data_IF_373335849235
#
_entry.id   IF_373335849235
#
_cell.length_a   1.000
_cell.length_b   1.000
_cell.length_c   1.000
_cell.angle_alpha   90.00
_cell.angle_beta   90.00
_cell.angle_gamma   90.00
#
_symmetry.space_group_name_H-M   'P 1'
#
loop_
_entity.id
_entity.type
_entity.pdbx_description
1 polymer ?
#
# COMPACT_ATOMS: atom_id res chain seq x y z
N UNK A 1 -70.64 -13.70 -40.10
CA UNK A 1 -71.21 -12.62 -39.86
C UNK A 1 -70.20 -11.96 -38.24
N UNK A 2 -70.24 -10.42 -38.63
CA UNK A 2 -69.42 -9.60 -37.24
C UNK A 2 -68.32 -10.09 -37.49
N UNK A 3 -67.11 -9.09 -37.40
CA UNK A 3 -65.61 -9.00 -36.24
C UNK A 3 -65.77 -8.18 -35.56
N UNK A 4 -64.65 -8.54 -34.71
CA UNK A 4 -63.97 -7.40 -33.60
C UNK A 4 -62.37 -7.61 -33.69
N UNK A 5 -61.18 -7.14 -34.47
CA UNK A 5 -60.62 -5.93 -33.54
C UNK A 5 -59.82 -6.22 -32.38
N UNK A 6 -58.85 -6.06 -31.93
CA UNK A 6 -57.77 -4.79 -32.42
C UNK A 6 -56.71 -5.03 -32.09
N UNK A 7 -55.49 -3.88 -32.94
CA UNK A 7 -54.41 -4.36 -32.59
C UNK A 7 -52.66 -4.63 -33.05
N UNK A 8 -52.46 -3.89 -34.13
CA UNK A 8 -51.25 -3.81 -34.52
C UNK A 8 -50.90 -2.05 -34.77
N UNK A 9 -49.54 -1.74 -34.45
CA UNK A 9 -49.01 -0.81 -35.74
C UNK A 9 -47.57 -0.38 -35.32
N UNK A 10 -46.58 0.30 -35.67
CA UNK A 10 -45.10 -0.37 -36.13
C UNK A 10 -43.94 0.26 -35.75
N UNK A 11 -43.19 -0.41 -36.44
CA UNK A 11 -42.00 0.32 -37.29
C UNK A 11 -41.99 1.27 -37.94
N UNK A 12 -41.52 2.71 -38.02
CA UNK A 12 -41.11 3.73 -39.03
C UNK A 12 -39.91 4.61 -39.02
N UNK A 13 -39.35 4.54 -39.84
CA UNK A 13 -38.19 5.36 -40.10
C UNK A 13 -38.36 6.79 -40.20
N UNK A 14 -37.71 7.85 -39.86
CA UNK A 14 -37.87 9.21 -40.56
C UNK A 14 -36.78 10.17 -40.09
N UNK A 15 -36.34 10.64 -41.06
CA UNK A 15 -34.67 11.05 -40.90
C UNK A 15 -34.79 13.18 -41.12
N UNK A 16 -33.80 13.18 -40.75
CA UNK A 16 -33.99 14.74 -40.56
C UNK A 16 -34.43 16.06 -39.95
N UNK A 17 -34.00 16.75 -38.62
CA UNK A 17 -32.81 18.06 -39.36
C UNK A 17 -32.43 18.74 -38.23
N UNK A 18 -31.18 19.34 -39.30
CA UNK A 18 -30.85 21.05 -38.51
C UNK A 18 -30.01 21.06 -37.27
N UNK A 19 -28.69 21.22 -37.78
CA UNK A 19 -27.98 21.93 -36.37
C UNK A 19 -28.14 23.28 -36.55
N UNK A 20 -28.24 23.51 -35.01
CA UNK A 20 -28.06 25.05 -34.59
C UNK A 20 -26.84 24.94 -33.26
N UNK A 21 -25.80 26.10 -33.77
CA UNK A 21 -25.03 26.35 -33.19
C UNK A 21 -24.97 27.44 -31.92
N UNK A 22 -25.21 27.15 -30.67
CA UNK A 22 -25.46 27.60 -29.76
C UNK A 22 -23.77 27.85 -28.97
N UNK A 23 -23.43 29.04 -29.56
CA UNK A 23 -21.96 29.45 -28.53
C UNK A 23 -21.92 29.79 -27.13
N UNK A 24 -21.72 28.92 -26.09
CA UNK A 24 -21.39 29.94 -24.94
C UNK A 24 -20.44 29.37 -24.03
N UNK A 25 -19.58 30.33 -23.89
CA UNK A 25 -18.32 30.31 -23.20
C UNK A 25 -18.95 30.50 -21.54
N UNK A 26 -18.37 28.91 -21.29
CA UNK A 26 -18.55 28.54 -20.08
C UNK A 26 -16.86 28.47 -19.19
N UNK A 27 -16.25 29.55 -18.46
CA UNK A 27 -15.26 29.41 -17.76
C UNK A 27 -15.34 28.16 -16.71
N UNK A 28 -14.07 26.98 -17.38
CA UNK A 28 -13.61 26.21 -16.92
C UNK A 28 -13.04 25.72 -15.35
N UNK A 29 -14.00 26.24 -14.58
CA UNK A 29 -12.88 26.22 -13.16
C UNK A 29 -13.44 24.80 -12.07
N UNK A 30 -11.93 24.27 -11.94
CA UNK A 30 -11.44 23.24 -11.31
C UNK A 30 -12.11 22.23 -10.80
N UNK A 31 -11.82 21.34 -11.77
CA UNK A 31 -12.33 20.22 -11.21
C UNK A 31 -11.75 19.20 -10.50
N UNK A 32 -11.67 18.60 -9.50
CA UNK A 32 -10.64 17.86 -8.63
C UNK A 32 -9.47 17.09 -9.49
N UNK A 33 -8.98 16.86 -9.04
CA UNK A 33 -7.95 15.68 -10.13
C UNK A 33 -8.39 13.90 -9.99
N UNK A 34 -9.24 13.77 -8.73
CA UNK A 34 -9.97 12.77 -8.40
C UNK A 34 -10.97 12.06 -8.98
N UNK A 35 -11.58 12.93 -9.72
CA UNK A 35 -12.33 12.72 -11.21
C UNK A 35 -12.02 12.20 -12.15
N UNK A 36 -11.02 12.67 -12.13
CA UNK A 36 -9.79 12.46 -13.77
C UNK A 36 -9.84 11.06 -14.18
N UNK A 37 -9.23 10.05 -13.31
CA UNK A 37 -8.79 8.87 -13.03
C UNK A 37 -9.88 7.99 -13.85
N UNK A 38 -11.62 8.29 -13.29
CA UNK A 38 -13.02 7.22 -14.22
C UNK A 38 -12.36 7.26 -15.33
N UNK A 39 -12.00 8.54 -16.06
CA UNK A 39 -12.55 8.95 -17.67
C UNK A 39 -11.16 7.67 -18.54
N UNK A 40 -10.14 7.68 -17.91
CA UNK A 40 -8.74 7.60 -18.60
C UNK A 40 -9.04 6.05 -18.65
N UNK A 41 -9.62 5.16 -17.61
CA UNK A 41 -9.65 3.68 -17.65
C UNK A 41 -10.59 3.34 -18.77
N UNK A 42 -11.54 3.89 -19.34
CA UNK A 42 -12.29 3.28 -20.06
C UNK A 42 -12.29 3.40 -21.59
N UNK A 43 -11.01 3.86 -21.73
CA UNK A 43 -10.49 3.85 -23.49
C UNK A 43 -9.69 2.78 -24.38
N UNK A 44 -9.16 1.75 -23.34
CA UNK A 44 -7.91 0.91 -23.80
C UNK A 44 -8.44 -0.27 -24.55
N UNK A 45 -9.68 -1.08 -24.16
CA UNK A 45 -10.46 -2.23 -24.31
C UNK A 45 -10.62 -2.37 -26.14
N UNK A 46 -10.15 -2.57 -27.08
CA UNK A 46 -9.92 -3.39 -27.95
C UNK A 46 -9.15 -3.40 -29.14
N UNK A 47 -8.50 -4.33 -29.27
CA UNK A 47 -8.11 -5.30 -30.28
C UNK A 47 -6.76 -6.30 -30.31
N UNK A 48 -6.86 -7.25 -31.33
CA UNK A 48 -6.66 -8.43 -31.54
C UNK A 48 -6.21 -8.71 -32.83
N UNK A 49 -5.75 -10.24 -33.95
CA UNK A 49 -4.83 -10.88 -33.01
C UNK A 49 -4.47 -10.99 -34.86
N UNK A 50 -2.68 -11.94 -34.47
CA UNK A 50 -2.63 -12.95 -34.97
C UNK A 50 -0.92 -12.88 -35.61
N UNK A 51 -0.87 -14.75 -35.99
CA UNK A 51 0.31 -15.48 -35.59
C UNK A 51 1.45 -15.96 -36.30
N UNK A 52 2.51 -16.58 -36.26
CA UNK A 52 2.97 -17.64 -36.55
C UNK A 52 4.48 -18.08 -36.06
N UNK A 53 4.30 -19.05 -35.44
CA UNK A 53 5.68 -20.50 -35.60
C UNK A 53 6.84 -19.92 -35.91
N UNK A 54 8.03 -20.57 -35.46
CA UNK A 54 8.80 -22.03 -34.81
C UNK A 54 9.99 -22.30 -34.10
N UNK A 55 10.13 -23.41 -33.77
CA UNK A 55 11.53 -24.41 -33.28
C UNK A 55 12.70 -23.79 -32.25
N UNK A 56 12.38 -24.11 -31.32
CA UNK A 56 13.14 -24.47 -29.50
C UNK A 56 14.91 -25.15 -29.94
N UNK A 57 15.05 -24.68 -28.74
CA UNK A 57 16.25 -25.93 -28.00
C UNK A 57 16.32 -26.00 -26.96
N UNK A 58 17.37 -26.79 -26.03
CA UNK A 58 16.82 -27.70 -25.16
C UNK A 58 18.22 -27.12 -24.38
N UNK A 59 17.94 -26.96 -22.72
CA UNK A 59 18.68 -27.79 -21.65
C UNK A 59 18.24 -27.42 -20.30
N UNK A 60 18.27 -28.52 -19.22
CA UNK A 60 18.95 -28.49 -17.48
C UNK A 60 17.75 -27.91 -16.47
N UNK A 61 17.23 -27.88 -15.80
CA UNK A 61 16.41 -27.55 -14.68
C UNK A 61 17.77 -27.89 -13.69
N UNK A 62 16.66 -26.96 -12.18
CA UNK A 62 17.18 -27.13 -11.07
C UNK A 62 16.35 -27.35 -9.88
N UNK A 63 16.42 -27.89 -8.89
CA UNK A 63 15.45 -29.08 -8.32
C UNK A 63 14.45 -28.23 -7.40
N UNK A 64 13.15 -28.53 -7.84
CA UNK A 64 12.51 -27.98 -5.90
C UNK A 64 12.57 -29.66 -4.93
N UNK A 65 12.21 -29.15 -3.76
CA UNK A 65 12.18 -30.30 -2.92
C UNK A 65 11.27 -29.94 -1.91
N UNK A 66 10.22 -30.51 -2.10
CA UNK A 66 9.61 -31.45 -1.39
C UNK A 66 9.35 -30.88 0.39
N UNK A 67 7.79 -30.57 -0.21
CA UNK A 67 7.08 -30.65 1.50
C UNK A 67 6.06 -31.83 1.62
N UNK A 68 6.30 -33.46 1.81
CA UNK A 68 5.14 -33.97 2.08
C UNK A 68 5.65 -35.13 3.08
N UNK A 69 4.68 -35.29 4.09
CA UNK A 69 4.81 -36.62 5.06
C UNK A 69 4.61 -35.47 6.49
N UNK A 70 3.52 -35.88 7.29
CA UNK A 70 3.30 -35.82 8.82
C UNK A 70 1.89 -36.08 9.16
N UNK A 71 1.31 -37.24 9.01
CA UNK A 71 0.00 -37.87 9.37
C UNK A 71 0.66 -38.81 10.36
N UNK A 72 0.04 -38.88 11.75
CA UNK A 72 -0.12 -39.86 12.91
C UNK A 72 1.31 -40.47 13.66
N UNK A 73 1.21 -39.54 14.91
CA UNK A 73 1.02 -40.16 16.25
C UNK A 73 0.79 -39.49 17.09
N UNK A 74 0.33 -39.50 18.48
CA UNK A 74 -0.24 -38.46 19.45
C UNK A 74 1.00 -38.74 20.65
N UNK A 75 1.83 -37.82 20.54
CA UNK A 75 2.17 -37.59 21.98
C UNK A 75 2.74 -36.11 21.78
N UNK A 76 2.15 -35.73 23.60
CA UNK A 76 2.23 -34.22 23.70
C UNK A 76 3.98 -34.21 24.10
N UNK A 77 5.03 -33.93 23.17
CA UNK A 77 6.23 -32.71 23.58
C UNK A 77 5.70 -31.70 22.85
N UNK A 78 6.03 -30.78 23.88
CA UNK A 78 6.31 -29.54 23.00
C UNK A 78 7.29 -29.02 22.47
N UNK A 79 6.93 -29.19 21.05
CA UNK A 79 7.88 -28.88 19.85
C UNK A 79 7.87 -27.72 19.71
N UNK A 80 9.38 -26.99 19.78
CA UNK A 80 9.68 -25.39 19.48
C UNK A 80 8.92 -25.36 18.79
N UNK A 81 7.68 -23.98 18.90
CA UNK A 81 6.54 -23.52 18.05
C UNK A 81 7.67 -22.97 16.42
N UNK A 82 7.30 -22.90 15.81
CA UNK A 82 8.01 -22.87 14.13
C UNK A 82 7.45 -20.70 14.62
N UNK A 83 8.32 -20.27 13.91
CA UNK A 83 8.17 -18.39 14.06
C UNK A 83 6.92 -18.16 13.12
N UNK A 84 6.38 -17.72 13.00
CA UNK A 84 5.86 -17.14 12.05
C UNK A 84 5.47 -15.64 11.90
N UNK A 85 5.30 -15.25 10.75
CA UNK A 85 5.12 -13.52 10.84
C UNK A 85 3.86 -13.27 10.07
N UNK A 86 2.97 -12.01 10.22
CA UNK A 86 2.42 -11.45 9.51
C UNK A 86 2.97 -10.25 9.28
N UNK A 87 3.48 -9.79 8.30
CA UNK A 87 3.96 -8.43 7.41
C UNK A 87 3.21 -8.02 6.47
N UNK A 88 2.79 -6.18 7.02
CA UNK A 88 2.16 -5.48 6.46
C UNK A 88 2.72 -3.89 5.76
N UNK A 89 2.06 -4.27 4.37
CA UNK A 89 2.08 -2.54 3.78
C UNK A 89 1.15 -1.40 5.12
N UNK A 90 1.37 -0.52 4.90
CA UNK A 90 0.94 1.06 5.90
C UNK A 90 -0.58 1.62 4.87
N UNK A 91 0.34 1.61 3.86
CA UNK A 91 -0.71 3.51 2.80
C UNK A 91 -1.55 2.22 2.24
N UNK A 92 -2.86 2.40 2.11
CA UNK A 92 -3.91 1.69 1.34
C UNK A 92 -4.19 0.62 1.83
N UNK A 93 -2.88 -0.32 2.47
CA UNK A 93 -3.30 -1.43 3.02
C UNK A 93 -3.73 -1.51 4.58
N UNK A 94 -3.54 -0.65 5.38
CA UNK A 94 -3.88 -0.79 6.94
C UNK A 94 -4.82 0.72 7.13
N UNK A 95 -4.20 1.53 6.48
CA UNK A 95 -5.12 2.88 5.89
C UNK A 95 -6.05 2.96 4.88
N UNK A 96 -7.42 4.12 4.83
CA UNK A 96 -8.75 4.17 4.15
C UNK A 96 -8.11 4.79 2.74
N UNK A 97 -6.94 5.59 3.53
CA UNK A 97 -6.25 6.74 1.94
C UNK A 97 -4.77 6.73 2.14
N UNK A 98 -4.33 6.80 1.30
CA UNK A 98 -3.02 7.24 1.36
C UNK A 98 -2.43 8.64 2.12
N UNK A 99 -1.41 8.30 2.89
CA UNK A 99 -0.84 9.29 3.85
C UNK A 99 0.38 10.24 3.38
N UNK A 100 0.90 9.69 2.22
CA UNK A 100 1.91 10.67 1.85
C UNK A 100 1.52 11.82 1.44
N UNK A 101 0.37 12.26 1.03
CA UNK A 101 0.33 13.80 0.84
C UNK A 101 -0.27 14.33 1.92
N UNK A 102 -0.26 13.69 3.25
CA UNK A 102 -0.45 14.70 4.39
C UNK A 102 1.34 15.10 5.08
N UNK A 103 2.23 14.39 4.53
CA UNK A 103 3.53 14.91 5.12
C UNK A 103 4.06 16.05 5.27
N UNK A 104 3.70 17.17 4.38
CA UNK A 104 3.98 18.67 4.45
C UNK A 104 3.18 18.96 5.27
N UNK A 105 1.90 18.84 5.80
CA UNK A 105 0.99 19.92 6.38
C UNK A 105 1.25 19.30 7.76
N UNK A 106 1.68 17.86 8.09
CA UNK A 106 1.68 16.95 9.39
C UNK A 106 3.30 18.11 10.01
N UNK A 107 4.08 18.05 9.13
CA UNK A 107 6.38 18.91 8.97
C UNK A 107 5.68 20.44 9.40
N UNK A 108 4.45 21.16 8.66
CA UNK A 108 4.16 22.28 9.27
C UNK A 108 3.43 22.42 10.54
N UNK A 109 2.70 21.68 11.21
CA UNK A 109 2.19 21.22 12.58
C UNK A 109 3.51 21.26 13.34
N UNK A 110 4.33 20.34 13.34
CA UNK A 110 5.11 19.74 14.14
C UNK A 110 6.52 20.68 14.87
N UNK A 111 6.13 21.56 13.43
CA UNK A 111 7.33 22.33 13.01
C UNK A 111 7.16 24.14 13.86
N UNK A 112 6.15 24.12 13.99
CA UNK A 112 5.25 25.17 15.08
C UNK A 112 5.23 24.58 15.87
N UNK A 113 5.03 23.57 16.73
CA UNK A 113 4.73 23.50 18.34
C UNK A 113 6.02 23.28 18.15
N UNK A 114 6.97 22.58 18.07
CA UNK A 114 8.33 22.64 18.59
C UNK A 114 9.04 24.05 18.86
N UNK A 115 8.90 25.10 17.48
CA UNK A 115 9.42 26.42 17.87
C UNK A 115 8.44 27.38 19.07
N UNK A 116 7.09 27.03 19.75
CA UNK A 116 6.22 27.24 20.31
C UNK A 116 7.10 26.85 21.84
N UNK A 117 7.43 25.93 21.85
CA UNK A 117 8.23 25.17 22.78
C UNK A 117 9.21 25.86 23.55
N UNK A 118 10.11 25.70 23.20
CA UNK A 118 11.54 26.87 22.60
C UNK A 118 11.31 27.96 23.36
N UNK A 119 10.29 28.72 22.71
CA UNK A 119 9.67 30.23 22.87
C UNK A 119 9.22 30.54 24.60
N UNK A 120 8.64 29.66 24.85
CA UNK A 120 7.99 29.58 25.92
C UNK A 120 9.29 28.84 27.30
N UNK A 121 9.87 28.36 26.96
CA UNK A 121 11.40 28.13 27.68
C UNK A 121 12.28 29.65 27.95
N UNK A 122 12.54 30.22 27.02
CA UNK A 122 13.69 31.70 27.29
C UNK A 122 12.34 33.01 27.84
N UNK A 123 11.05 33.00 27.80
CA UNK A 123 10.48 33.88 28.49
C UNK A 123 9.98 33.95 29.59
N UNK A 124 10.07 34.22 30.78
CA UNK A 124 8.82 33.68 31.85
C UNK A 124 8.41 34.98 32.46
N UNK A 125 7.04 35.03 31.89
CA UNK A 125 6.39 35.91 32.21
C UNK A 125 4.90 36.06 31.38
N UNK A 126 3.69 35.66 31.68
CA UNK A 126 2.03 35.89 31.17
C UNK A 126 1.99 35.24 30.60
N UNK A 127 0.85 34.34 30.79
CA UNK A 127 -0.30 33.57 29.95
C UNK A 127 -1.16 33.66 28.80
N UNK A 128 -1.09 34.63 27.85
CA UNK A 128 -1.68 35.30 27.33
C UNK A 128 -2.36 34.09 26.11
N UNK A 129 -3.65 33.80 25.99
CA UNK A 129 -4.04 33.20 25.24
C UNK A 129 -3.95 33.53 23.29
N UNK A 130 -3.88 34.55 23.28
CA UNK A 130 -3.15 35.24 22.03
C UNK A 130 -1.78 34.00 21.23
N UNK A 131 -1.17 33.69 21.96
CA UNK A 131 -0.07 33.14 21.44
C UNK A 131 -0.37 31.88 20.69
N UNK A 132 -1.08 31.24 20.90
CA UNK A 132 -1.55 29.89 19.89
C UNK A 132 -2.19 30.38 18.34
N UNK A 133 -2.83 31.32 18.60
CA UNK A 133 -3.42 31.68 17.15
C UNK A 133 -2.70 32.26 16.23
N UNK A 134 -1.29 32.77 16.63
CA UNK A 134 -0.35 33.33 15.51
C UNK A 134 0.69 32.19 15.53
N UNK A 135 0.65 31.09 15.95
CA UNK A 135 1.62 29.57 15.94
C UNK A 135 0.83 29.05 14.58
N UNK A 136 -0.45 28.67 14.86
CA UNK A 136 -1.52 28.32 13.74
C UNK A 136 -1.63 28.95 12.66
N UNK A 137 -2.11 30.17 12.47
CA UNK A 137 -1.47 31.00 11.65
C UNK A 137 -0.40 30.63 10.71
N UNK A 138 0.76 30.82 11.33
CA UNK A 138 2.37 30.47 10.86
C UNK A 138 2.19 29.37 10.56
N UNK A 139 1.51 28.45 10.97
CA UNK A 139 1.83 26.83 10.56
C UNK A 139 0.80 26.72 9.03
N UNK A 140 -0.59 27.18 9.32
CA UNK A 140 -1.30 27.25 7.73
C UNK A 140 -0.45 27.85 7.01
N UNK A 141 0.14 28.89 7.10
CA UNK A 141 0.65 29.76 5.92
C UNK A 141 1.86 28.99 5.33
N UNK A 142 2.56 28.48 6.09
CA UNK A 142 4.13 27.74 5.57
C UNK A 142 3.03 26.27 5.12
N UNK A 143 1.80 25.74 5.34
CA UNK A 143 1.68 24.69 4.77
C UNK A 143 0.77 25.07 3.50
N UNK A 144 0.46 26.36 3.50
CA UNK A 144 -0.45 26.89 1.94
C UNK A 144 0.84 27.11 1.34
N UNK A 145 2.36 27.11 1.60
CA UNK A 145 3.32 27.29 0.28
C UNK A 145 4.19 26.10 0.04
N UNK A 146 3.93 24.66 1.12
CA UNK A 146 4.36 24.18 0.56
C UNK A 146 3.76 22.73 -0.28
N UNK A 147 2.24 22.92 0.05
CA UNK A 147 1.34 22.14 -0.24
C UNK A 147 1.15 22.45 -1.97
N UNK A 148 1.35 23.17 -2.33
CA UNK A 148 1.44 23.20 -4.12
C UNK A 148 2.65 23.17 -4.53
N UNK A 149 4.06 22.80 -4.35
CA UNK A 149 5.32 22.41 -4.48
C UNK A 149 4.86 20.53 -4.32
N UNK A 150 4.47 19.83 -3.36
CA UNK A 150 4.25 18.41 -3.12
C UNK A 150 3.57 18.48 -4.18
N UNK A 151 2.12 19.12 -4.43
CA UNK A 151 1.00 18.91 -5.73
C UNK A 151 1.53 18.39 -6.94
N UNK A 152 2.58 19.66 -7.11
CA UNK A 152 3.66 19.59 -8.36
C UNK A 152 4.65 17.82 -8.58
N UNK A 153 4.88 18.18 -7.11
CA UNK A 153 5.55 16.91 -7.11
C UNK A 153 5.55 15.32 -7.61
N UNK A 154 4.02 15.27 -6.84
CA UNK A 154 3.07 14.30 -6.88
C UNK A 154 2.71 14.16 -8.35
N UNK A 155 1.74 14.93 -9.19
CA UNK A 155 1.65 15.27 -10.60
C UNK A 155 3.12 14.82 -11.56
N UNK A 156 3.88 15.33 -11.13
CA UNK A 156 5.25 15.00 -11.74
C UNK A 156 5.53 13.15 -11.87
N UNK A 157 5.39 12.88 -10.62
CA UNK A 157 5.66 11.36 -10.85
C UNK A 157 4.31 10.96 -11.05
N UNK A 158 3.20 10.54 -10.97
CA UNK A 158 2.25 10.16 -11.95
C UNK A 158 2.11 10.49 -13.32
N UNK A 159 2.38 11.69 -13.71
CA UNK A 159 2.65 11.50 -14.87
C UNK A 159 4.07 10.55 -15.57
N UNK A 160 5.11 10.62 -14.97
CA UNK A 160 6.19 9.57 -15.25
C UNK A 160 5.91 8.05 -14.93
N UNK A 161 5.31 7.65 -14.15
CA UNK A 161 4.69 6.34 -13.36
C UNK A 161 3.71 6.24 -14.72
N UNK A 162 2.71 6.86 -14.95
CA UNK A 162 1.90 6.13 -16.09
C UNK A 162 2.61 6.21 -17.37
N UNK A 163 3.63 6.66 -17.62
CA UNK A 163 4.22 6.97 -18.88
C UNK A 163 5.05 5.81 -19.19
N UNK A 164 5.83 4.81 -18.23
CA UNK A 164 6.68 3.71 -17.72
C UNK A 164 5.83 2.80 -17.51
N UNK A 165 4.59 2.91 -17.53
CA UNK A 165 3.21 1.48 -17.21
C UNK A 165 2.82 1.62 -18.67
N UNK A 166 2.82 2.68 -19.25
CA UNK A 166 2.34 2.32 -20.89
C UNK A 166 3.48 1.28 -21.44
N UNK A 167 4.49 2.09 -21.23
CA UNK A 167 5.89 1.05 -21.86
C UNK A 167 6.04 0.11 -21.59
N UNK A 168 5.88 -0.44 -20.22
CA UNK A 168 5.74 -1.76 -19.64
C UNK A 168 4.58 -2.59 -20.46
N UNK A 169 3.57 -1.92 -20.50
CA UNK A 169 2.08 -2.16 -21.15
C UNK A 169 2.04 -2.82 -23.07
N UNK A 170 2.78 -2.39 -23.30
CA UNK A 170 3.42 -2.01 -24.92
C UNK A 170 4.30 -3.27 -25.52
N UNK A 171 4.92 -3.52 -24.14
CA UNK A 171 5.89 -4.90 -24.79
C UNK A 171 5.38 -6.19 -24.82
N UNK A 172 5.98 -6.44 -25.98
CA UNK A 172 5.25 -7.65 -26.39
C UNK A 172 6.22 -9.10 -25.89
N UNK A 173 5.22 -9.57 -25.10
CA UNK A 173 5.73 -11.02 -24.63
C UNK A 173 5.20 -12.49 -25.39
N UNK A 174 5.63 -13.21 -26.12
CA UNK A 174 5.41 -14.50 -26.98
C UNK A 174 5.27 -15.67 -25.92
N UNK A 175 4.54 -15.81 -25.29
CA UNK A 175 3.87 -16.61 -24.59
C UNK A 175 3.95 -17.88 -25.55
N UNK A 176 4.54 -19.06 -25.19
CA UNK A 176 4.53 -20.20 -25.69
C UNK A 176 3.36 -20.89 -25.20
N UNK A 177 2.76 -21.99 -26.18
CA UNK A 177 1.48 -22.72 -25.35
C UNK A 177 1.67 -23.65 -24.75
N UNK A 178 2.95 -24.25 -24.21
CA UNK A 178 3.22 -24.75 -22.95
C UNK A 178 3.97 -23.82 -21.99
N UNK A 179 3.49 -23.38 -21.13
CA UNK A 179 4.14 -22.94 -20.25
C UNK A 179 5.16 -23.69 -19.25
N UNK A 180 6.65 -23.78 -19.23
CA UNK A 180 7.52 -24.32 -19.07
C UNK A 180 7.59 -23.78 -17.70
N UNK A 181 8.48 -24.02 -16.83
CA UNK A 181 9.16 -23.53 -14.92
C UNK A 181 9.64 -22.35 -16.06
N UNK A 182 10.90 -22.58 -17.06
CA UNK A 182 11.54 -21.57 -17.09
C UNK A 182 10.82 -20.49 -17.76
N UNK A 183 9.96 -20.54 -18.68
CA UNK A 183 9.07 -19.40 -19.04
C UNK A 183 8.25 -18.44 -17.70
N UNK A 184 8.14 -19.35 -16.54
CA UNK A 184 7.47 -18.77 -15.74
C UNK A 184 8.73 -17.57 -14.68
N UNK A 185 9.89 -18.71 -14.86
CA UNK A 185 11.27 -17.57 -14.12
C UNK A 185 11.72 -16.63 -15.02
N UNK A 186 11.15 -16.72 -16.17
CA UNK A 186 11.84 -15.07 -17.25
C UNK A 186 10.26 -14.19 -17.13
N UNK A 187 9.42 -14.74 -17.03
CA UNK A 187 8.10 -13.73 -16.50
C UNK A 187 8.52 -13.14 -15.37
N UNK A 188 8.45 -13.53 -14.47
CA UNK A 188 8.89 -13.05 -13.18
C UNK A 188 10.62 -12.57 -12.90
N UNK A 189 11.21 -12.82 -13.77
CA UNK A 189 12.76 -11.45 -13.90
C UNK A 189 11.83 -10.45 -15.18
N UNK A 190 11.36 -10.52 -15.89
CA UNK A 190 10.74 -9.28 -16.41
C UNK A 190 10.08 -8.69 -15.88
N UNK A 191 9.01 -8.99 -14.85
CA UNK A 191 8.16 -8.41 -13.64
C UNK A 191 9.26 -7.56 -12.59
N UNK A 192 10.25 -8.37 -12.02
CA UNK A 192 11.46 -7.54 -11.61
C UNK A 192 11.97 -6.26 -12.19
N UNK A 193 12.26 -6.48 -13.46
CA UNK A 193 13.27 -5.54 -14.52
C UNK A 193 11.74 -4.34 -14.66
N UNK A 194 10.43 -4.61 -14.74
CA UNK A 194 9.36 -3.90 -15.20
C UNK A 194 9.12 -2.93 -13.25
N UNK A 195 8.95 -3.52 -12.70
CA UNK A 195 9.49 -2.87 -11.02
C UNK A 195 10.09 -1.90 -10.86
N UNK A 196 11.58 -2.45 -10.79
CA UNK A 196 12.76 -1.89 -10.99
C UNK A 196 12.69 -0.14 -11.48
N UNK A 197 12.45 0.03 -12.66
CA UNK A 197 11.74 1.16 -13.69
C UNK A 197 10.84 2.01 -13.44
N UNK A 198 9.50 1.09 -12.30
CA UNK A 198 8.98 2.19 -11.81
C UNK A 198 9.39 2.54 -10.36
N UNK A 199 10.24 2.02 -9.63
CA UNK A 199 10.78 2.36 -8.53
C UNK A 199 12.03 3.26 -8.89
N UNK A 200 12.46 3.07 -9.71
CA UNK A 200 13.33 4.86 -10.61
C UNK A 200 12.83 6.12 -10.50
N UNK A 201 11.52 5.80 -11.02
CA UNK A 201 10.32 6.86 -10.90
C UNK A 201 10.54 7.70 -10.02
N UNK A 202 10.16 6.65 -8.89
CA UNK A 202 9.82 7.07 -7.18
C UNK A 202 11.29 7.35 -6.62
N UNK A 203 12.24 7.22 -6.95
CA UNK A 203 13.65 7.33 -6.53
C UNK A 203 14.13 8.83 -7.42
N UNK A 204 13.47 9.32 -8.56
CA UNK A 204 13.91 10.49 -8.48
C UNK A 204 13.36 11.81 -8.40
N UNK A 205 11.38 11.14 -8.42
CA UNK A 205 10.74 12.28 -7.34
C UNK A 205 11.56 12.66 -6.07
N UNK A 206 11.59 10.78 -5.15
CA UNK A 206 12.29 11.46 -3.76
C UNK A 206 13.24 12.46 -3.28
N UNK A 207 14.42 12.57 -4.19
CA UNK A 207 15.37 13.38 -4.62
C UNK A 207 14.83 15.12 -4.71
N UNK A 208 14.13 14.92 -5.68
CA UNK A 208 12.95 16.40 -6.19
C UNK A 208 12.38 16.72 -4.60
N UNK A 209 11.98 15.71 -3.83
CA UNK A 209 11.12 16.46 -2.60
C UNK A 209 12.24 16.94 -1.51
N UNK A 210 13.27 15.65 -1.77
CA UNK A 210 14.54 16.36 -0.50
C UNK A 210 15.33 17.15 -0.95
N UNK A 211 15.26 17.79 -2.31
CA UNK A 211 15.61 19.23 -2.78
C UNK A 211 14.58 20.06 -2.12
N UNK A 212 13.37 19.88 -2.25
CA UNK A 212 12.61 21.23 -1.67
C UNK A 212 12.67 21.48 -0.61
N UNK A 213 13.05 21.08 0.43
CA UNK A 213 12.64 20.54 1.45
C UNK A 213 11.24 20.91 2.57
N UNK A 214 10.00 20.39 1.33
CA UNK A 214 9.10 20.16 1.69
C UNK A 214 8.82 19.62 2.70
N UNK A 215 9.28 19.09 3.28
CA UNK A 215 9.02 17.67 4.64
C UNK A 215 9.98 18.15 5.86
N UNK A 216 10.25 19.67 5.13
CA UNK A 216 11.32 20.12 6.58
C UNK A 216 10.64 20.20 8.23
N UNK A 217 10.83 19.70 9.10
CA UNK A 217 10.58 19.72 10.50
C UNK A 217 10.35 18.34 10.99
N UNK A 218 9.55 17.48 9.92
CA UNK A 218 8.76 16.16 10.44
C UNK A 218 10.00 15.55 10.49
N UNK A 219 11.12 15.66 10.61
CA UNK A 219 12.06 14.10 10.51
C UNK A 219 12.87 14.79 11.90
N UNK A 220 13.10 13.26 12.61
CA UNK A 220 13.77 13.53 14.36
C UNK A 220 12.48 13.23 15.06
N UNK A 221 11.19 13.40 14.74
CA UNK A 221 9.86 13.74 15.41
C UNK A 221 9.62 12.38 15.98
N UNK A 222 9.36 12.07 17.46
CA UNK A 222 9.00 10.89 17.76
C UNK A 222 7.45 10.85 17.59
N UNK A 223 6.93 9.77 17.51
CA UNK A 223 5.61 9.04 17.46
C UNK A 223 4.68 9.67 18.42
N UNK A 224 5.03 9.85 19.51
CA UNK A 224 4.28 10.25 20.99
C UNK A 224 4.40 11.83 20.73
N UNK A 225 5.12 12.36 20.35
CA UNK A 225 5.10 13.76 19.59
C UNK A 225 4.15 14.25 18.42
N UNK A 226 4.04 13.36 17.24
CA UNK A 226 3.22 13.29 16.45
C UNK A 226 1.72 13.24 16.53
N UNK A 227 1.70 12.24 17.66
CA UNK A 227 0.34 11.54 17.74
C UNK A 227 -0.28 13.04 18.86
N UNK A 228 0.28 13.18 19.52
CA UNK A 228 0.22 14.51 20.27
C UNK A 228 -0.21 16.06 19.32
N UNK A 229 0.69 15.86 18.29
CA UNK A 229 0.38 17.22 17.00
C UNK A 229 -1.33 17.00 16.43
N UNK A 230 -1.24 15.67 15.96
CA UNK A 230 -2.23 15.15 15.37
C UNK A 230 -3.72 15.43 16.58
N UNK A 231 -3.80 15.45 17.86
CA UNK A 231 -4.27 15.49 18.62
C UNK A 231 -4.81 17.05 18.79
N UNK A 232 -3.71 17.80 19.07
CA UNK A 232 -4.14 18.87 19.46
C UNK A 232 -4.69 19.69 18.03
N UNK A 233 -4.41 19.22 16.65
CA UNK A 233 -4.90 20.04 15.59
C UNK A 233 -6.46 19.52 15.60
N UNK A 234 -7.12 18.56 15.46
CA UNK A 234 -8.44 17.75 15.55
C UNK A 234 -8.94 18.64 16.65
N UNK A 235 -8.73 18.58 17.92
CA UNK A 235 -8.93 19.29 19.14
C UNK A 235 -9.28 20.88 18.39
N UNK A 236 -8.47 21.87 18.15
CA UNK A 236 -8.72 23.17 17.72
C UNK A 236 -9.52 23.22 16.64
N UNK A 237 -9.50 22.69 15.81
CA UNK A 237 -10.42 21.86 14.76
C UNK A 237 -11.98 21.99 15.35
N UNK A 238 -12.31 21.27 16.25
CA UNK A 238 -13.79 21.29 16.72
C UNK A 238 -14.15 22.22 17.33
N UNK A 239 -12.83 23.43 18.05
CA UNK A 239 -13.69 24.50 18.58
C UNK A 239 -13.82 25.67 17.78
N UNK A 240 -12.99 25.89 16.59
CA UNK A 240 -13.71 26.88 15.87
C UNK A 240 -14.61 27.09 15.33
N UNK A 241 -15.47 28.16 15.25
CA UNK A 241 -16.44 28.54 14.21
C UNK A 241 -16.24 28.96 13.33
N UNK A 242 -15.58 28.80 12.22
CA UNK A 242 -14.82 29.07 11.29
C UNK A 242 -15.92 28.80 9.80
N UNK A 243 -16.34 29.78 9.49
CA UNK A 243 -17.63 29.14 8.22
C UNK A 243 -17.12 29.23 6.63
N UNK A 244 -15.96 28.87 6.84
CA UNK A 244 -15.06 29.42 4.95
C UNK A 244 -13.84 27.98 5.07
N UNK A 245 -14.72 26.84 4.40
CA UNK A 245 -13.38 25.69 4.04
C UNK A 245 -13.98 24.64 4.84
N UNK A 246 -14.39 23.63 4.28
CA UNK A 246 -14.55 22.07 4.91
C UNK A 246 -13.08 21.45 4.87
N UNK A 247 -12.13 21.87 5.71
CA UNK A 247 -10.75 21.39 5.83
C UNK A 247 -10.94 19.89 6.65
N UNK A 248 -10.24 18.69 6.12
CA UNK A 248 -10.85 17.43 6.57
C UNK A 248 -10.20 17.72 8.03
N UNK A 249 -10.28 16.31 8.92
CA UNK A 249 -10.00 16.37 10.15
C UNK A 249 -8.58 15.17 10.00
N UNK A 250 -7.44 15.55 10.51
CA UNK A 250 -6.04 14.77 10.46
C UNK A 250 -6.71 13.28 10.36
N UNK A 251 -7.72 12.88 11.80
CA UNK A 251 -7.69 11.83 12.22
C UNK A 251 -8.78 10.91 11.60
N UNK A 252 -9.18 11.96 10.69
CA UNK A 252 -10.58 10.85 9.42
C UNK A 252 -9.69 10.48 8.52
N UNK A 253 -8.61 11.49 7.81
CA UNK A 253 -8.00 11.11 6.86
C UNK A 253 -6.54 10.04 7.19
N UNK A 254 -6.35 9.91 8.32
CA UNK A 254 -5.37 8.75 8.63
C UNK A 254 -6.11 7.89 9.76
N UNK A 255 -7.65 7.04 9.28
CA UNK A 255 -8.13 6.13 9.53
C UNK A 255 -7.75 5.44 8.98
N UNK A 256 -7.70 4.20 10.55
CA UNK A 256 -7.58 2.85 9.88
C UNK A 256 -8.54 1.86 9.45
N UNK A 257 -8.38 1.19 8.21
CA UNK A 257 -9.43 0.22 7.50
C UNK A 257 -10.23 -0.41 8.57
N UNK A 258 -11.57 -0.61 8.76
CA UNK A 258 -12.10 -1.56 9.28
C UNK A 258 -11.84 -2.93 9.47
N UNK A 259 -11.60 -3.86 10.28
CA UNK A 259 -10.87 -4.66 10.96
C UNK A 259 -10.27 -5.00 11.09
N UNK A 260 -8.61 -4.24 10.47
CA UNK A 260 -7.53 -3.76 10.62
C UNK A 260 -6.80 -3.78 11.84
N UNK A 261 -6.89 -3.47 12.82
CA UNK A 261 -6.20 -3.31 13.98
C UNK A 261 -7.04 -4.56 15.38
N UNK A 262 -8.32 -4.85 15.32
CA UNK A 262 -9.02 -5.88 15.81
C UNK A 262 -8.08 -7.32 15.22
N UNK A 263 -8.11 -7.54 14.05
CA UNK A 263 -7.49 -8.78 13.29
C UNK A 263 -5.49 -8.74 13.92
N UNK A 264 -4.70 -7.57 13.70
CA UNK A 264 -3.51 -7.93 13.81
C UNK A 264 -3.08 -7.93 15.84
N UNK A 265 -4.48 -7.46 16.34
CA UNK A 265 -3.94 -7.32 17.98
C UNK A 265 -4.54 -8.85 17.89
N UNK A 266 -5.37 -9.69 17.47
CA UNK A 266 -5.33 -10.91 17.73
C UNK A 266 -4.05 -11.96 16.80
N UNK A 267 -3.63 -11.51 15.98
CA UNK A 267 -2.42 -12.30 15.43
C UNK A 267 -0.55 -11.69 16.49
N UNK A 268 -1.24 -10.90 17.04
CA UNK A 268 0.11 -10.31 17.79
C UNK A 268 0.27 -11.27 19.19
N UNK A 269 -0.73 -11.94 19.48
CA UNK A 269 -0.68 -12.84 20.83
C UNK A 269 -0.36 -14.21 20.08
N UNK A 270 0.37 -14.37 19.31
CA UNK A 270 0.55 -15.75 18.34
C UNK A 270 2.23 -15.52 17.83
N UNK A 271 2.03 -15.17 16.58
CA UNK A 271 2.83 -14.35 15.53
C UNK A 271 3.92 -13.07 15.88
N UNK A 272 4.64 -13.26 15.24
CA UNK A 272 5.57 -11.87 14.82
C UNK A 272 4.61 -10.94 14.16
N UNK A 273 4.69 -9.35 14.20
CA UNK A 273 4.01 -7.96 13.33
C UNK A 273 5.01 -7.79 13.18
N UNK A 274 5.18 -7.10 11.93
CA UNK A 274 5.83 -6.32 11.08
C UNK A 274 5.12 -5.48 10.24
N UNK A 275 5.62 -4.00 10.21
CA UNK A 275 5.20 -3.47 8.93
C UNK A 275 6.43 -3.33 7.97
N UNK A 276 6.39 -2.96 6.35
CA UNK A 276 6.83 -2.72 5.39
C UNK A 276 6.77 -1.86 4.33
N UNK A 277 6.91 -0.70 4.48
CA UNK A 277 6.31 0.21 3.74
C UNK A 277 7.44 1.09 3.08
N UNK A 278 7.17 2.47 1.88
CA UNK A 278 7.39 2.68 1.61
C UNK A 278 7.05 4.32 1.76
N UNK A 279 6.73 4.25 3.02
CA UNK A 279 5.95 5.91 3.68
C UNK A 279 7.59 6.18 3.87
N UNK A 280 7.68 7.77 3.65
CA UNK A 280 8.53 8.18 4.37
C UNK A 280 8.55 9.19 6.25
N UNK A 281 7.73 8.77 6.68
CA UNK A 281 7.57 8.85 8.29
C UNK A 281 6.97 7.54 9.48
N UNK A 282 8.47 7.10 9.56
CA UNK A 282 8.47 5.95 10.22
C UNK A 282 7.44 6.31 11.77
N UNK A 283 7.29 7.65 12.27
CA UNK A 283 7.09 8.12 13.36
C UNK A 283 5.43 8.01 13.17
N UNK A 284 4.79 8.54 11.77
CA UNK A 284 3.61 8.31 11.61
C UNK A 284 2.82 6.71 11.74
N UNK A 285 3.79 5.87 11.46
CA UNK A 285 3.20 4.72 10.99
C UNK A 285 2.79 4.20 12.60
N UNK A 286 4.09 4.31 13.25
CA UNK A 286 4.14 3.90 14.65
C UNK A 286 3.21 4.74 15.19
N UNK A 287 2.54 6.26 15.08
CA UNK A 287 1.61 7.10 15.94
C UNK A 287 0.05 6.03 15.55
N UNK A 288 -0.17 6.04 14.38
CA UNK A 288 -1.25 5.62 13.51
C UNK A 288 -2.09 4.20 13.91
N UNK A 289 -0.52 3.26 14.06
CA UNK A 289 -0.71 1.42 13.27
C UNK A 289 -0.40 1.22 15.00
N UNK A 290 1.25 1.19 14.89
CA UNK A 290 1.89 0.30 16.18
C UNK A 290 1.60 0.42 17.67
N UNK A 291 1.44 2.36 17.94
CA UNK A 291 0.68 2.50 19.01
C UNK A 291 -0.58 1.76 19.61
N UNK A 292 -1.57 1.99 18.57
CA UNK A 292 -3.14 1.53 18.87
C UNK A 292 -3.00 -0.04 19.35
N UNK A 293 -1.77 -0.42 18.47
CA UNK A 293 -1.50 -2.11 18.36
C UNK A 293 -1.37 -2.64 19.81
N UNK A 294 -0.06 -2.05 20.01
CA UNK A 294 0.62 -2.40 21.58
C UNK A 294 -0.21 -1.14 22.56
N UNK A 295 -1.71 -0.74 22.76
CA UNK A 295 -2.26 0.04 23.79
C UNK A 295 -3.48 -0.41 24.17
N UNK A 296 -3.94 -1.82 23.90
CA UNK A 296 -4.83 -2.76 23.88
C UNK A 296 -5.17 -3.10 25.22
N UNK A 297 -6.07 -2.56 26.42
CA UNK A 297 -6.54 -3.30 27.51
C UNK A 297 -7.41 -4.92 27.49
N UNK A 298 -6.86 -5.36 26.22
CA UNK A 298 -7.60 -6.67 26.51
C UNK A 298 -6.79 -7.99 27.53
N UNK A 299 -7.84 -8.52 28.11
CA UNK A 299 -7.87 -8.71 29.24
C UNK A 299 -6.64 -10.68 29.11
N UNK A 300 -6.36 -11.20 28.31
CA UNK A 300 -6.02 -12.38 27.86
C UNK A 300 -4.56 -12.61 28.14
N UNK A 301 -3.79 -11.84 26.92
CA UNK A 301 -2.48 -11.73 26.82
C UNK A 301 -2.09 -10.05 26.78
N UNK A 302 -1.05 -9.35 27.17
CA UNK A 302 -0.07 -8.27 26.89
C UNK A 302 -0.37 -7.75 25.87
N UNK A 303 -0.55 -6.72 26.00
CA UNK A 303 -0.38 -6.24 23.75
C UNK A 303 1.52 -6.39 23.89
N UNK A 304 1.73 -6.65 22.31
CA UNK A 304 3.46 -6.50 22.36
C UNK A 304 4.02 -5.17 22.63
N UNK A 305 5.12 -5.46 22.59
CA UNK A 305 5.97 -3.78 23.15
C UNK A 305 6.14 -3.36 21.65
N UNK A 306 6.13 -1.74 22.07
CA UNK A 306 6.40 -1.03 20.82
C UNK A 306 7.57 -1.43 20.20
N UNK A 307 8.68 -2.25 20.83
CA UNK A 307 9.71 -2.53 20.27
C UNK A 307 10.01 -3.81 19.48
N UNK A 308 8.53 -4.82 20.02
CA UNK A 308 8.45 -6.00 19.28
C UNK A 308 7.81 -5.93 17.64
N UNK A 309 7.87 -4.69 17.23
CA UNK A 309 6.63 -4.79 16.10
C UNK A 309 8.35 -4.22 15.43
N UNK A 310 8.51 -4.34 14.44
CA UNK A 310 9.64 -3.83 13.73
C UNK A 310 8.68 -2.80 12.58
N UNK A 311 9.35 -2.00 12.31
CA UNK A 311 8.86 -0.80 11.03
C UNK A 311 10.14 -0.73 9.83
N UNK A 312 10.02 -1.20 8.97
CA UNK A 312 10.92 -1.26 7.93
C UNK A 312 10.22 -0.19 6.82
N UNK A 313 10.82 1.35 6.99
CA UNK A 313 10.51 2.04 5.93
C UNK A 313 11.09 2.89 6.08
N UNK A 314 11.29 3.86 4.75
CA UNK A 314 11.75 5.02 4.48
C UNK A 314 11.67 6.03 5.46
N UNK A 315 12.69 7.17 5.56
CA UNK A 315 12.86 7.98 6.64
C UNK A 315 13.11 9.50 6.24
N UNK A 316 12.56 10.54 7.14
CA UNK A 316 12.91 12.16 6.54
C UNK A 316 13.71 12.54 7.83
N UNK A 317 14.95 13.13 7.33
CA UNK A 317 15.87 13.89 8.37
C UNK A 317 15.35 15.17 9.08
N UNK A 318 15.62 16.01 9.71
CA UNK A 318 15.25 17.50 10.13
C UNK A 318 15.68 18.32 9.38
N UNK A 319 16.17 18.73 8.05
CA UNK A 319 15.98 19.46 6.94
C UNK A 319 14.49 18.63 5.98
N UNK A 320 14.49 17.87 6.17
CA UNK A 320 13.55 17.75 5.37
C UNK A 320 13.58 16.13 3.67
N UNK A 321 14.92 16.06 4.33
CA UNK A 321 15.83 14.95 2.91
C UNK A 321 15.49 13.67 3.71
N UNK A 322 14.78 13.03 2.46
CA UNK A 322 14.60 11.01 2.63
C UNK A 322 15.80 10.38 2.13
N UNK A 323 15.64 9.29 3.04
CA UNK A 323 16.46 8.29 3.02
C UNK A 323 15.40 7.12 2.96
N UNK A 324 16.16 6.89 1.35
CA UNK A 324 15.44 5.26 0.80
C UNK A 324 15.93 4.38 1.37
N UNK A 325 15.83 3.33 2.07
CA UNK A 325 15.74 1.95 2.75
C UNK A 325 14.59 1.25 2.06
N UNK A 326 13.71 0.88 1.88
CA UNK A 326 12.35 0.55 1.31
C UNK A 326 12.17 1.52 -0.15
N UNK A 327 12.92 1.48 -0.91
CA UNK A 327 12.68 2.37 -2.42
C UNK A 327 11.72 1.72 -3.04
N UNK A 328 11.26 0.67 -3.18
CA UNK A 328 10.08 -0.13 -3.61
C UNK A 328 10.35 -1.63 -3.52
N UNK A 329 9.42 -2.29 -4.67
CA UNK A 329 9.39 -3.74 -5.06
C UNK A 329 10.58 -4.37 -4.66
N UNK A 330 10.98 -4.35 -5.03
CA UNK A 330 12.96 -4.93 -4.71
C UNK A 330 13.33 -5.39 -3.34
N UNK A 331 13.23 -4.26 -2.76
CA UNK A 331 13.55 -3.86 -1.34
C UNK A 331 12.43 -4.84 -0.20
N UNK A 332 11.11 -4.79 -1.08
CA UNK A 332 10.37 -5.24 0.03
C UNK A 332 10.83 -6.79 -0.46
N UNK A 333 10.62 -7.24 -1.32
CA UNK A 333 10.95 -8.99 -1.48
C UNK A 333 12.11 -9.40 -1.01
N UNK A 334 13.21 -8.51 -0.67
CA UNK A 334 14.48 -9.31 0.09
C UNK A 334 13.97 -9.10 1.30
N UNK A 335 13.23 -8.34 2.09
CA UNK A 335 13.16 -8.00 2.73
C UNK A 335 11.82 -9.52 3.94
N UNK A 336 11.63 -9.82 2.86
CA UNK A 336 10.60 -10.99 3.30
C UNK A 336 11.39 -12.14 2.92
N UNK A 337 12.68 -12.42 2.16
CA UNK A 337 13.41 -13.54 2.55
C UNK A 337 14.00 -13.25 3.39
N UNK A 338 14.35 -11.94 3.92
CA UNK A 338 15.19 -12.13 5.32
C UNK A 338 14.34 -12.80 6.66
N UNK A 339 13.41 -12.06 6.03
CA UNK A 339 12.67 -13.31 7.45
C UNK A 339 12.46 -14.59 7.53
N UNK A 340 12.33 -15.24 5.97
CA UNK A 340 12.06 -16.77 5.80
C UNK A 340 13.71 -17.62 6.42
N UNK A 341 14.56 -16.64 6.06
CA UNK A 341 15.78 -17.26 6.17
C UNK A 341 16.24 -17.25 7.47
N UNK A 342 17.04 -18.01 8.39
CA UNK A 342 17.33 -18.80 9.60
C UNK A 342 18.39 -18.15 9.61
N UNK A 343 18.53 -17.08 10.42
CA UNK A 343 19.35 -15.85 10.98
C UNK A 343 20.11 -16.94 11.75
N UNK A 344 21.57 -17.12 11.05
CA UNK A 344 22.84 -18.42 11.66
C UNK A 344 22.85 -17.84 12.89
N UNK A 345 22.95 -18.81 13.90
CA UNK A 345 23.36 -17.79 15.50
C UNK A 345 24.74 -17.99 15.63
N UNK A 346 25.50 -16.99 15.44
CA UNK A 346 26.79 -16.35 16.07
C UNK A 346 27.36 -17.17 17.45
N UNK A 347 26.53 -18.41 17.75
CA UNK A 347 26.83 -19.09 19.00
C UNK A 347 26.62 -20.59 18.81
N UNK A 348 27.39 -21.69 18.67
CA UNK A 348 27.50 -23.27 18.21
C UNK A 348 26.24 -23.71 18.98
N UNK A 349 24.85 -23.78 18.68
CA UNK A 349 24.25 -24.94 19.13
C UNK A 349 23.43 -25.59 18.07
N UNK A 350 23.29 -26.69 18.07
CA UNK A 350 22.98 -27.57 16.69
C UNK A 350 21.39 -28.19 16.94
N UNK A 351 20.40 -26.46 16.87
CA UNK A 351 18.87 -26.93 16.73
C UNK A 351 18.45 -26.26 15.23
N UNK A 352 18.44 -27.20 14.43
CA UNK A 352 17.61 -26.46 12.47
C UNK A 352 16.61 -25.94 13.01
N UNK A 353 16.53 -24.66 13.43
CA UNK A 353 15.29 -24.07 13.48
C UNK A 353 14.91 -23.96 11.75
N UNK A 354 13.51 -24.05 12.37
CA UNK A 354 12.62 -24.06 10.74
C UNK A 354 12.63 -22.77 10.42
N UNK A 355 12.49 -22.99 8.66
CA UNK A 355 12.23 -20.95 8.64
C UNK A 355 10.85 -20.53 8.38
N UNK A 356 10.87 -19.48 9.02
CA UNK A 356 9.91 -18.78 9.55
C UNK A 356 8.80 -18.59 8.55
N UNK A 357 7.32 -18.91 8.70
CA UNK A 357 6.26 -18.92 7.72
C UNK A 357 6.28 -17.38 7.47
N UNK A 358 6.07 -16.81 6.36
CA UNK A 358 5.47 -15.15 6.32
C UNK A 358 4.41 -15.21 5.38
N UNK A 359 3.32 -14.71 6.18
CA UNK A 359 2.19 -13.69 5.32
C UNK A 359 2.57 -12.51 5.46
N UNK A 360 2.49 -11.90 4.09
CA UNK A 360 2.60 -10.62 3.61
C UNK A 360 1.42 -10.05 3.22
N UNK A 361 0.64 -8.93 3.18
CA UNK A 361 -0.55 -8.38 3.03
C UNK A 361 0.12 -6.55 2.36
N UNK A 362 -0.50 -6.67 1.33
CA UNK A 362 -0.09 -5.41 0.86
C UNK A 362 -1.24 -4.82 -0.41
N UNK A 363 -1.48 -3.72 -1.02
CA UNK A 363 -2.31 -3.56 -2.18
C UNK A 363 -2.23 -2.86 -3.29
N UNK A 364 -0.41 -2.96 -3.25
CA UNK A 364 0.36 -1.96 -4.41
C UNK A 364 0.91 -2.67 -5.39
N UNK A 365 1.08 -2.36 -6.86
CA UNK A 365 2.44 -2.51 -7.75
C UNK A 365 3.43 -3.08 -6.66
N UNK A 366 4.05 -2.12 -5.83
CA UNK A 366 5.02 -2.09 -4.51
C UNK A 366 5.11 -3.37 -3.99
N UNK A 367 4.40 -3.95 -4.01
CA UNK A 367 3.92 -5.26 -3.20
C UNK A 367 3.83 -6.31 -4.22
N UNK A 368 3.86 -6.52 -4.90
CA UNK A 368 3.66 -7.57 -5.75
C UNK A 368 4.96 -8.75 -5.98
N UNK A 369 5.95 -8.33 -5.74
CA UNK A 369 6.96 -8.90 -5.23
C UNK A 369 6.89 -9.73 -4.06
N UNK A 370 7.06 -8.86 -3.39
CA UNK A 370 6.83 -9.36 -1.66
C UNK A 370 5.46 -10.04 -1.66
N UNK A 371 4.75 -9.80 -2.32
CA UNK A 371 3.48 -11.06 -2.14
C UNK A 371 3.50 -12.32 -2.89
N UNK A 372 4.32 -12.13 -4.31
CA UNK A 372 4.80 -13.24 -4.87
C UNK A 372 6.08 -14.05 -3.59
N UNK A 373 6.56 -13.15 -3.03
CA UNK A 373 7.93 -13.73 -1.98
C UNK A 373 7.72 -14.60 -0.82
N UNK A 374 6.22 -14.18 -0.60
CA UNK A 374 5.92 -14.47 1.01
C UNK A 374 5.24 -16.12 0.55
N UNK A 375 5.86 -16.88 1.43
CA UNK A 375 4.79 -18.11 1.80
C UNK A 375 2.93 -18.11 1.46
N UNK A 376 2.63 -16.86 2.03
CA UNK A 376 1.04 -16.46 1.42
C UNK A 376 1.46 -15.05 1.10
N UNK A 377 0.88 -14.94 -0.13
CA UNK A 377 1.06 -13.20 -0.84
C UNK A 377 -1.06 -12.78 -0.90
N UNK A 378 -1.33 -11.98 -0.23
CA UNK A 378 -2.58 -11.36 0.31
C UNK A 378 -2.80 -9.67 -0.62
N UNK A 379 -3.10 -9.65 -1.22
CA UNK A 379 -3.41 -8.43 -2.38
C UNK A 379 -4.89 -7.90 -1.58
N UNK A 380 -5.17 -7.00 -1.12
CA UNK A 380 -6.42 -6.20 -0.37
C UNK A 380 -6.73 -5.50 -1.39
N UNK A 381 -7.66 -4.82 -1.38
CA UNK A 381 -8.03 -4.13 -2.73
C UNK A 381 -8.39 -4.55 -4.05
N UNK A 382 -8.69 -3.37 -4.92
CA UNK A 382 -8.83 -4.05 -6.43
C UNK A 382 -8.12 -2.83 -7.34
N UNK A 383 -7.10 -2.89 -6.87
CA UNK A 383 -6.26 -1.86 -7.72
C UNK A 383 -6.10 -2.33 -9.28
N UNK A 384 -6.47 -1.79 -10.47
CA UNK A 384 -6.72 -2.71 -11.71
C UNK A 384 -5.27 -2.53 -12.53
N UNK A 385 -4.60 -1.57 -12.39
CA UNK A 385 -2.95 -1.60 -12.40
C UNK A 385 -2.30 -2.54 -11.80
N UNK A 386 -2.70 -2.91 -10.57
CA UNK A 386 -1.49 -4.10 -10.44
C UNK A 386 -1.86 -5.72 -10.27
N UNK A 387 -3.26 -5.58 -10.64
CA UNK A 387 -4.39 -7.09 -10.96
C UNK A 387 -3.94 -6.75 -12.94
N UNK A 388 -4.01 -6.47 -13.72
CA UNK A 388 -3.19 -6.10 -15.22
C UNK A 388 -2.22 -6.32 -15.02
N UNK A 389 -0.76 -5.57 -14.39
CA UNK A 389 0.53 -6.18 -14.18
C UNK A 389 0.67 -7.51 -13.57
N UNK A 390 0.05 -7.91 -12.54
CA UNK A 390 0.55 -9.49 -12.28
C UNK A 390 -0.21 -10.28 -13.41
N UNK A 391 -1.29 -9.99 -13.75
CA UNK A 391 -1.74 -11.38 -14.68
C UNK A 391 -0.90 -11.08 -16.37
N UNK A 392 -0.46 -9.87 -16.08
CA UNK A 392 0.23 -9.85 -17.36
C UNK A 392 2.00 -10.89 -17.27
N UNK A 393 2.34 -10.77 -16.12
CA UNK A 393 3.66 -11.25 -15.67
C UNK A 393 3.29 -12.64 -15.24
N UNK A 394 2.55 -13.37 -15.27
CA UNK A 394 1.92 -14.83 -15.09
C UNK A 394 1.48 -14.81 -13.65
N UNK A 395 1.27 -14.38 -13.02
CA UNK A 395 0.52 -14.40 -11.57
C UNK A 395 -0.70 -14.58 -11.52
N UNK A 396 -0.72 -15.74 -10.62
CA UNK A 396 -2.47 -15.94 -10.63
C UNK A 396 -3.11 -15.81 -9.57
N UNK A 397 -4.31 -14.52 -9.69
CA UNK A 397 -4.90 -14.12 -8.82
C UNK A 397 -6.01 -14.97 -8.47
N UNK A 398 -6.22 -15.34 -7.36
CA UNK A 398 -6.78 -16.36 -6.54
C UNK A 398 -7.75 -15.55 -5.45
N UNK A 399 -9.21 -15.98 -5.45
CA UNK A 399 -9.62 -14.99 -3.86
C UNK A 399 -9.59 -15.75 -2.46
N UNK A 400 -9.37 -15.13 -1.79
CA UNK A 400 -8.91 -15.74 -0.28
C UNK A 400 -9.58 -16.79 0.21
N UNK A 401 -11.01 -16.59 -0.16
CA UNK A 401 -11.96 -17.54 0.37
C UNK A 401 -11.99 -18.44 -0.63
N UNK A 402 -11.29 -18.89 -1.04
CA UNK A 402 -11.27 -20.11 -1.98
C UNK A 402 -9.43 -20.88 -1.63
N UNK A 403 -9.33 -20.45 -0.55
CA UNK A 403 -7.87 -21.03 -0.28
C UNK A 403 -8.02 -22.08 0.90
N UNK A 404 -7.56 -23.69 0.42
CA UNK A 404 -7.70 -24.59 1.05
C UNK A 404 -6.53 -25.37 1.26
N UNK A 405 -5.99 -25.64 2.47
CA UNK A 405 -5.01 -26.46 3.08
C UNK A 405 -4.84 -27.91 2.37
N UNK A 406 -5.25 -28.58 2.05
CA UNK A 406 -5.62 -29.51 1.93
C UNK A 406 -6.24 -30.18 0.49
N UNK A 407 -6.27 -29.34 -0.58
CA UNK A 407 -7.02 -29.68 -0.96
C UNK A 407 -6.59 -29.16 -2.46
N UNK A 408 -6.17 -27.65 -2.43
CA UNK A 408 -5.30 -26.85 -3.60
C UNK A 408 -3.94 -27.85 -4.06
N UNK A 409 -4.19 -28.61 -5.49
CA UNK A 409 -3.14 -28.50 -6.23
C UNK A 409 -2.71 -27.11 -6.95
N UNK A 410 -1.99 -26.47 -6.23
CA UNK A 410 -1.38 -25.64 -6.77
C UNK A 410 -0.56 -26.07 -7.42
N UNK A 411 -0.14 -26.08 -8.56
CA UNK A 411 1.10 -26.41 -9.55
C UNK A 411 2.05 -25.68 -8.64
N UNK A 412 2.93 -26.43 -8.55
CA UNK A 412 4.59 -25.79 -7.83
C UNK A 412 5.31 -24.31 -8.31
N UNK A 413 4.78 -24.69 -9.68
CA UNK A 413 4.98 -23.66 -10.58
C UNK A 413 4.43 -22.53 -10.51
N UNK A 414 3.06 -22.57 -10.35
CA UNK A 414 2.61 -21.11 -11.12
C UNK A 414 2.75 -19.77 -9.08
N UNK A 415 3.32 -18.63 -9.67
CA UNK A 415 3.07 -17.50 -9.14
C UNK A 415 1.79 -16.83 -8.49
N UNK A 416 1.04 -17.84 -7.13
CA UNK A 416 -0.13 -17.29 -6.84
C UNK A 416 -0.28 -15.84 -5.84
N UNK A 417 -1.11 -15.27 -5.68
CA UNK A 417 -1.10 -13.92 -5.08
C UNK A 417 -2.61 -13.89 -4.80
N UNK A 418 -2.87 -14.22 -3.45
CA UNK A 418 -4.54 -14.39 -3.01
C UNK A 418 -4.94 -12.62 -3.00
N UNK A 419 -6.30 -12.73 -2.75
CA UNK A 419 -7.20 -11.45 -3.55
C UNK A 419 -7.98 -11.53 -2.37
N UNK A 420 -8.78 -9.96 -1.80
CA UNK A 420 -9.32 -9.79 -0.93
C UNK A 420 -10.08 -8.42 -0.93
N UNK A 421 -11.21 -8.00 -0.55
CA UNK A 421 -11.95 -6.57 -0.06
C UNK A 421 -11.23 -5.73 1.33
N UNK A 422 -11.21 -6.80 2.02
CA UNK A 422 -11.50 -6.21 3.78
C UNK A 422 -10.46 -7.05 4.59
N UNK A 423 -10.48 -6.62 5.54
CA UNK A 423 -9.76 -6.95 6.97
C UNK A 423 -10.21 -8.61 7.82
N UNK A 424 -11.51 -8.75 7.51
CA UNK A 424 -12.23 -9.73 8.21
C UNK A 424 -12.11 -11.18 7.41
N UNK A 425 -12.14 -10.57 6.11
CA UNK A 425 -11.82 -12.10 5.59
C UNK A 425 -9.88 -12.64 5.22
N UNK A 426 -9.13 -11.47 5.50
CA UNK A 426 -8.37 -11.82 6.58
C UNK A 426 -7.88 -12.58 7.38
N UNK A 427 -8.24 -11.74 8.79
CA UNK A 427 -8.88 -12.51 9.92
C UNK A 427 -9.04 -13.86 9.79
N UNK A 428 -10.05 -14.23 8.85
CA UNK A 428 -10.92 -15.40 8.72
C UNK A 428 -9.87 -16.25 8.17
N UNK A 429 -8.99 -15.84 7.29
CA UNK A 429 -8.36 -17.06 6.59
C UNK A 429 -6.98 -17.00 8.40
N UNK A 430 -6.48 -15.84 8.14
CA UNK A 430 -5.25 -16.29 9.62
C UNK A 430 -5.50 -17.01 10.43
N UNK A 431 -6.93 -16.77 11.49
CA UNK A 431 -6.94 -17.58 12.32
C UNK A 431 -7.74 -19.18 11.99
N UNK A 432 -7.64 -19.42 10.87
CA UNK A 432 -7.97 -20.91 10.24
C UNK A 432 -5.69 -21.13 9.85
N UNK A 433 -5.42 -20.46 9.11
CA UNK A 433 -4.09 -20.39 8.94
C UNK A 433 -2.96 -20.59 9.85
N UNK A 434 -2.56 -19.85 10.53
CA UNK A 434 -1.25 -19.88 11.61
C UNK A 434 -2.22 -20.51 13.30
#
# INVERSE_FOLDING_TARGET
MKRSRCGRFPFLFASGTKAAAVSSKRSCSNIPLGQILVVLLLLVSTMSHDSVRNSGYSASSVNAIGVADALSSGATTSHPKSKSWIVVDFDGTCTERDTTPLLPRLACIVQSQQQQQHATEEVPSTPEKHGLSLWNQRATADWKQREPVFAELEGEYFRRYVDVMKSIQSESFERGPDQTEQQQSELLQLLETSLDRLDGVSTEITGLVTESEVLRGLGGVTHLELLRSIQAHDGEMAGGSSSEGTEESLSEILRLREGCLPVLRRCAQRHGIGVLSINWCPALIRAVLVHPLCSGNDQGAGPPALEDVPVWSNSVDHRGAVSLSVPGAIAKKEQILRLQTPTEPESKATTTTEPATVVYVGDSSTDLLALIQADVGILIGRSESTMGLASRFGVVLRPLREFCKDGDEIDSNDAVVWTTSDWDEIGSFLDRFL
#
